data_IF_019093598686
#
_entry.id   IF_019093598686
#
_cell.length_a   1.000
_cell.length_b   1.000
_cell.length_c   1.000
_cell.angle_alpha   90.00
_cell.angle_beta   90.00
_cell.angle_gamma   90.00
#
_symmetry.space_group_name_H-M   'P 1'
#
loop_
_entity.id
_entity.type
_entity.pdbx_description
1 polymer ?
#
# COMPACT_ATOMS: atom_id res chain seq x y z
N UNK A 1 11.11 11.71 19.56
CA UNK A 1 10.71 10.00 18.34
C UNK A 1 9.08 10.55 18.56
N UNK A 2 8.57 11.32 17.43
CA UNK A 2 7.19 11.23 17.57
C UNK A 2 6.31 10.47 17.26
N UNK A 3 4.94 10.56 17.66
CA UNK A 3 4.16 9.61 17.88
C UNK A 3 3.25 9.86 16.98
N UNK A 4 2.86 8.46 16.80
CA UNK A 4 1.56 8.50 14.85
C UNK A 4 0.63 7.42 15.57
N UNK A 5 -0.55 8.11 15.52
CA UNK A 5 -1.79 6.91 15.61
C UNK A 5 -1.80 6.10 13.99
N UNK A 6 -1.54 5.17 14.33
CA UNK A 6 -2.33 4.05 13.25
C UNK A 6 -3.81 3.49 13.48
N UNK A 7 -4.28 4.16 12.46
CA UNK A 7 -5.59 3.81 12.55
C UNK A 7 -6.70 2.60 11.95
N UNK A 8 -5.71 1.89 11.50
CA UNK A 8 -6.04 0.01 10.94
C UNK A 8 -6.06 -0.69 11.72
N UNK A 9 -7.02 -1.98 11.54
CA UNK A 9 -6.96 -2.98 11.99
C UNK A 9 -5.88 -3.92 11.34
N UNK A 10 -4.93 -3.57 10.57
CA UNK A 10 -4.29 -4.54 9.84
C UNK A 10 -2.99 -3.97 10.27
N UNK A 11 -1.85 -4.69 10.27
CA UNK A 11 -0.25 -4.83 10.57
C UNK A 11 0.21 -3.28 9.70
N UNK A 12 1.32 -2.71 9.55
CA UNK A 12 1.91 -1.68 8.66
C UNK A 12 3.44 -2.55 9.18
N UNK A 13 3.70 -3.07 8.11
CA UNK A 13 4.94 -3.28 7.90
C UNK A 13 5.95 -2.65 7.56
N UNK A 14 7.12 -1.84 7.78
CA UNK A 14 7.94 -0.40 6.85
C UNK A 14 9.47 -1.40 7.04
N UNK A 15 9.54 -2.20 5.68
CA UNK A 15 10.64 -3.07 5.54
C UNK A 15 11.86 -2.20 5.32
N UNK A 16 12.08 -1.16 5.00
CA UNK A 16 13.09 -0.16 5.13
C UNK A 16 13.63 0.08 6.45
N UNK A 17 13.20 0.14 7.44
CA UNK A 17 13.50 0.94 8.64
C UNK A 17 13.09 -0.25 9.48
N UNK A 18 12.74 -1.28 9.06
CA UNK A 18 12.45 -2.93 10.23
C UNK A 18 11.11 -2.18 10.96
N UNK A 19 10.33 -1.17 11.01
CA UNK A 19 9.47 -1.00 11.75
C UNK A 19 8.07 -1.94 11.80
N UNK A 20 7.33 -2.16 12.94
CA UNK A 20 6.06 -2.63 12.56
C UNK A 20 5.06 -2.22 13.42
N UNK A 21 3.84 -1.70 12.95
CA UNK A 21 2.45 -1.38 14.33
C UNK A 21 1.19 -2.50 13.72
N UNK A 22 1.05 -3.66 14.82
CA UNK A 22 0.27 -4.23 14.88
C UNK A 22 -1.16 -3.60 15.49
N UNK A 23 -2.07 -3.25 14.41
CA UNK A 23 -3.30 -3.17 14.69
C UNK A 23 -3.19 -1.54 15.18
N UNK A 24 -4.67 -1.20 15.46
CA UNK A 24 -4.78 0.47 15.75
C UNK A 24 -4.40 0.74 17.34
N UNK A 25 -3.53 1.48 17.11
CA UNK A 25 -2.88 2.03 18.51
C UNK A 25 -1.70 3.12 18.06
N UNK A 26 -0.95 3.84 19.03
CA UNK A 26 -0.08 4.91 18.69
C UNK A 26 1.40 4.17 18.78
N UNK A 27 2.51 4.80 18.26
CA UNK A 27 3.25 4.55 17.59
C UNK A 27 4.44 4.99 17.69
N UNK A 28 5.33 5.09 18.41
CA UNK A 28 6.96 5.75 18.25
C UNK A 28 7.05 5.67 16.74
N UNK A 29 7.52 6.78 15.83
CA UNK A 29 8.50 6.77 14.73
C UNK A 29 9.17 7.65 14.30
N UNK A 30 10.21 7.14 13.49
CA UNK A 30 11.35 8.13 13.49
C UNK A 30 10.62 9.62 12.44
N UNK A 31 11.40 10.94 13.26
CA UNK A 31 11.04 12.05 13.00
C UNK A 31 11.01 11.97 10.84
N UNK A 32 11.99 11.45 10.52
CA UNK A 32 12.46 11.59 8.95
C UNK A 32 11.39 10.44 8.46
N UNK A 33 10.84 9.80 9.37
CA UNK A 33 9.54 8.82 8.27
C UNK A 33 8.23 9.71 8.49
N UNK A 34 7.62 10.33 9.84
CA UNK A 34 6.87 11.13 9.84
C UNK A 34 5.96 11.54 8.86
N UNK A 35 6.57 12.17 7.65
CA UNK A 35 5.81 12.88 6.47
C UNK A 35 5.56 11.75 5.77
N UNK A 36 6.18 10.92 5.45
CA UNK A 36 6.55 9.61 4.93
C UNK A 36 5.04 8.73 5.36
N UNK A 37 5.04 8.79 6.59
CA UNK A 37 3.80 7.54 7.22
C UNK A 37 2.32 8.58 7.14
N UNK A 38 2.37 9.94 7.13
CA UNK A 38 1.37 11.05 6.63
C UNK A 38 0.89 10.96 5.71
N UNK A 39 1.69 10.71 4.36
CA UNK A 39 1.59 10.75 2.98
C UNK A 39 0.02 10.11 2.80
N UNK A 40 -1.08 10.54 1.93
CA UNK A 40 -2.17 9.92 1.97
C UNK A 40 -1.78 8.88 1.27
N UNK A 41 -1.08 8.22 0.55
CA UNK A 41 -0.53 6.78 0.08
C UNK A 41 -0.39 5.96 0.98
N UNK A 42 -0.47 5.99 2.22
CA UNK A 42 -0.35 4.85 3.06
C UNK A 42 -1.73 4.82 4.30
N UNK A 43 -2.40 6.11 4.56
CA UNK A 43 -3.90 6.71 4.28
C UNK A 43 -4.57 5.79 5.77
N UNK A 44 -3.69 5.67 6.39
CA UNK A 44 -4.11 4.70 8.13
C UNK A 44 -3.24 5.29 9.20
N UNK A 45 -2.31 6.63 9.05
CA UNK A 45 -1.43 7.40 10.06
C UNK A 45 -2.11 8.76 10.41
N UNK A 46 -2.37 9.28 11.56
CA UNK A 46 -2.75 10.38 12.14
C UNK A 46 -1.83 10.65 12.99
N UNK A 47 -1.65 12.17 13.19
CA UNK A 47 -0.82 12.84 13.84
C UNK A 47 -1.68 12.51 15.78
N UNK A 48 -1.14 12.28 16.26
CA UNK A 48 -1.16 12.24 18.02
C UNK A 48 -1.38 13.45 18.37
N UNK A 49 -2.46 14.14 18.23
CA UNK A 49 -3.18 15.67 18.94
C UNK A 49 -2.55 15.57 20.32
N UNK A 50 -1.46 16.30 21.06
CA UNK A 50 -1.02 16.61 22.26
C UNK A 50 -2.33 16.87 23.32
N UNK A 51 -3.27 17.23 22.75
CA UNK A 51 -4.40 17.12 23.71
C UNK A 51 -5.20 16.05 24.35
N UNK A 52 -4.88 14.72 22.71
CA UNK A 52 -6.05 13.78 23.17
C UNK A 52 -5.32 12.58 24.02
N UNK A 53 -4.01 12.37 24.68
CA UNK A 53 -3.13 11.97 25.06
C UNK A 53 -3.19 12.03 26.63
N UNK A 54 -4.42 12.50 27.35
CA UNK A 54 -4.13 13.13 28.43
C UNK A 54 -5.32 13.23 29.24
N UNK A 55 -6.10 12.20 29.05
CA UNK A 55 -7.24 11.46 30.17
C UNK A 55 -7.97 10.22 29.56
N UNK A 56 -6.86 8.71 29.66
CA UNK A 56 -7.68 8.05 30.27
C UNK A 56 -6.85 7.22 31.53
N UNK A 57 -6.82 7.40 32.48
CA UNK A 57 -6.63 6.81 33.96
C UNK A 57 -8.29 5.55 33.76
N UNK A 58 -7.96 4.44 33.24
CA UNK A 58 -8.47 3.49 33.69
C UNK A 58 -8.57 3.13 34.76
N UNK A 59 -8.89 3.51 36.12
CA UNK A 59 -9.39 3.21 37.32
C UNK A 59 -9.59 1.63 37.01
N UNK A 60 -8.62 0.35 37.10
CA UNK A 60 -9.19 -1.12 37.59
C UNK A 60 -10.23 -0.86 38.45
N UNK A 61 -11.57 -0.98 38.00
CA UNK A 61 -12.95 -1.61 38.75
C UNK A 61 -12.53 -3.25 38.95
N UNK A 62 -12.87 -3.57 40.48
CA UNK A 62 -12.76 -4.66 40.64
C UNK A 62 -13.55 -5.83 40.64
N UNK A 63 -13.69 -6.66 38.71
CA UNK A 63 -14.96 -7.41 38.83
C UNK A 63 -14.96 -8.63 39.48
N UNK A 64 -15.72 -9.30 40.29
CA UNK A 64 -15.94 -9.54 41.06
C UNK A 64 -16.29 -11.31 40.38
N UNK A 65 -16.07 -12.35 41.28
CA UNK A 65 -15.65 -13.54 40.53
C UNK A 65 -17.17 -14.12 39.97
N UNK A 66 -17.10 -14.40 38.33
CA UNK A 66 -17.52 -16.02 38.45
C UNK A 66 -17.10 -17.11 37.43
N UNK A 67 -16.93 -18.39 38.43
CA UNK A 67 -16.46 -19.48 37.97
C UNK A 67 -17.16 -20.10 36.88
N UNK A 68 -16.17 -20.41 35.68
CA UNK A 68 -16.40 -21.31 34.66
C UNK A 68 -15.40 -21.78 34.25
N UNK A 69 -14.80 -23.28 34.58
CA UNK A 69 -14.10 -24.31 34.33
C UNK A 69 -14.70 -24.55 32.39
N UNK A 70 -14.26 -25.19 31.60
CA UNK A 70 -13.84 -25.94 30.72
C UNK A 70 -13.05 -26.14 30.11
N UNK A 71 -12.55 -27.34 30.61
CA UNK A 71 -11.37 -28.45 30.13
C UNK A 71 -11.65 -28.36 28.61
N UNK A 72 -10.83 -28.02 27.46
CA UNK A 72 -10.72 -28.61 26.61
C UNK A 72 -9.24 -28.52 26.08
N UNK A 73 -9.33 -30.33 26.13
CA UNK A 73 -7.64 -30.64 25.43
C UNK A 73 -8.18 -31.15 23.98
N UNK A 74 -6.79 -30.61 22.91
CA UNK A 74 -6.70 -31.20 22.28
C UNK A 74 -5.43 -30.73 21.52
N UNK A 75 -4.22 -31.96 21.42
CA UNK A 75 -3.11 -31.59 20.83
C UNK A 75 -3.33 -31.91 19.53
N UNK A 76 -2.55 -31.61 18.62
CA UNK A 76 -2.34 -31.85 16.90
C UNK A 76 -1.21 -31.15 16.70
N UNK A 77 0.11 -31.24 17.09
CA UNK A 77 0.38 -31.88 16.33
C UNK A 77 0.47 -31.72 14.61
N UNK A 78 1.82 -31.98 13.52
CA UNK A 78 1.62 -31.94 12.35
C UNK A 78 2.49 -30.31 11.52
N UNK A 79 3.48 -30.39 11.13
CA UNK A 79 4.57 -30.00 10.41
C UNK A 79 4.76 -28.88 9.04
N UNK A 80 5.62 -28.74 9.45
CA UNK A 80 5.97 -28.01 8.06
C UNK A 80 5.50 -27.20 7.06
N UNK A 81 6.55 -26.11 7.09
CA UNK A 81 6.66 -24.96 6.02
C UNK A 81 5.70 -25.33 4.79
N UNK A 82 5.25 -24.42 3.78
CA UNK A 82 5.52 -23.76 2.65
C UNK A 82 6.23 -22.94 2.07
N UNK A 83 7.35 -22.94 1.79
CA UNK A 83 8.07 -21.60 1.57
C UNK A 83 7.33 -20.83 0.34
N UNK A 84 6.24 -19.96 0.17
CA UNK A 84 5.69 -18.92 -0.64
C UNK A 84 7.21 -17.64 -1.10
N UNK A 85 8.01 -18.01 -1.36
CA UNK A 85 9.07 -17.20 -2.10
C UNK A 85 7.50 -17.09 -3.19
N UNK A 86 6.94 -16.31 -3.34
CA UNK A 86 6.35 -15.68 -4.38
C UNK A 86 6.69 -14.37 -4.89
N UNK A 87 7.78 -14.12 -4.97
CA UNK A 87 9.15 -13.52 -5.68
C UNK A 87 8.36 -13.49 -7.12
N UNK A 88 7.22 -12.99 -7.26
CA UNK A 88 7.70 -12.78 -8.94
C UNK A 88 8.46 -11.63 -9.37
N UNK A 89 9.50 -11.97 -9.61
CA UNK A 89 10.44 -11.08 -10.28
C UNK A 89 9.82 -11.06 -11.40
N UNK A 90 9.68 -10.23 -11.97
CA UNK A 90 8.96 -9.89 -13.39
C UNK A 90 9.52 -10.40 -14.42
N UNK A 91 9.13 -11.59 -14.90
CA UNK A 91 9.34 -12.39 -16.05
C UNK A 91 10.46 -11.75 -17.25
N UNK A 92 11.55 -11.27 -17.15
CA UNK A 92 12.11 -10.26 -17.87
C UNK A 92 12.34 -10.83 -19.30
N UNK A 93 11.53 -12.62 -19.62
CA UNK A 93 12.41 -13.27 -20.86
C UNK A 93 10.65 -13.28 -21.63
N UNK A 94 9.76 -12.88 -21.01
CA UNK A 94 8.18 -12.47 -22.03
C UNK A 94 8.78 -11.25 -22.66
N UNK A 95 8.69 -11.56 -23.79
CA UNK A 95 8.56 -10.56 -25.19
C UNK A 95 7.04 -10.26 -24.56
N UNK A 96 6.98 -9.46 -23.50
CA UNK A 96 5.56 -8.70 -22.99
C UNK A 96 5.50 -7.40 -23.62
N UNK A 97 4.83 -7.88 -25.11
CA UNK A 97 4.53 -7.06 -25.71
C UNK A 97 3.27 -6.17 -24.95
N UNK A 98 3.59 -4.96 -24.51
CA UNK A 98 2.91 -3.43 -23.77
C UNK A 98 1.65 -3.36 -24.55
N UNK A 99 0.56 -3.47 -24.33
CA UNK A 99 -0.95 -3.50 -24.77
C UNK A 99 -1.25 -2.17 -24.19
N UNK A 100 -1.50 -1.09 -25.33
CA UNK A 100 -2.53 -0.01 -25.08
C UNK A 100 -3.29 -0.08 -23.82
N UNK A 101 -4.57 -1.23 -23.47
CA UNK A 101 -4.78 -1.48 -22.47
C UNK A 101 -4.74 -1.90 -21.19
N UNK A 102 -3.09 -2.57 -20.97
CA UNK A 102 -2.19 -2.34 -20.34
C UNK A 102 -1.71 -1.00 -19.83
N UNK A 103 -1.07 -0.33 -20.45
CA UNK A 103 -0.91 0.68 -19.81
C UNK A 103 -1.55 1.87 -19.92
N UNK A 104 -3.21 1.42 -19.98
CA UNK A 104 -4.03 2.93 -19.82
C UNK A 104 -4.65 2.10 -18.35
N UNK A 105 -4.80 1.28 -18.53
CA UNK A 105 -5.74 0.26 -17.11
C UNK A 105 -4.46 0.18 -16.02
N UNK A 106 -2.89 0.37 -16.01
CA UNK A 106 -1.84 0.22 -15.30
C UNK A 106 -2.09 1.44 -13.85
N UNK A 107 -2.17 0.89 -12.41
CA UNK A 107 -2.27 1.50 -11.64
C UNK A 107 -1.24 2.18 -11.63
N UNK A 108 0.17 2.21 -12.09
CA UNK A 108 1.08 2.84 -12.07
C UNK A 108 1.83 3.61 -13.49
N UNK A 109 0.92 5.31 -13.10
CA UNK A 109 0.82 5.78 -13.93
C UNK A 109 2.33 6.41 -14.61
N UNK A 110 3.20 5.98 -13.50
CA UNK A 110 4.99 6.55 -13.83
C UNK A 110 5.43 5.03 -15.13
N UNK A 111 5.34 4.02 -14.50
CA UNK A 111 5.68 3.39 -15.88
C UNK A 111 4.59 3.77 -17.22
N UNK A 112 3.65 3.63 -17.33
CA UNK A 112 2.97 4.22 -18.39
C UNK A 112 3.48 5.41 -18.82
N UNK A 113 3.83 6.35 -18.07
CA UNK A 113 5.01 7.74 -18.46
C UNK A 113 5.90 7.09 -18.95
N UNK A 114 6.74 6.52 -18.56
CA UNK A 114 8.34 5.99 -18.99
C UNK A 114 7.88 5.10 -20.10
N UNK A 115 7.13 4.15 -20.38
CA UNK A 115 6.81 3.23 -21.78
C UNK A 115 6.63 4.30 -22.96
N UNK A 116 5.47 4.45 -22.83
CA UNK A 116 5.59 6.56 -23.03
C UNK A 116 7.03 7.13 -23.99
N UNK A 117 7.43 7.66 -22.71
CA UNK A 117 8.75 8.51 -23.75
C UNK A 117 9.91 7.93 -23.92
N UNK A 118 9.74 6.21 -23.54
CA UNK A 118 10.76 5.80 -23.86
C UNK A 118 10.33 4.76 -25.47
N UNK A 119 9.24 5.20 -26.10
CA UNK A 119 8.69 5.05 -27.48
C UNK A 119 8.65 3.72 -27.73
N UNK A 120 8.04 2.86 -26.75
CA UNK A 120 8.28 1.46 -26.86
C UNK A 120 6.48 1.25 -27.24
N UNK A 121 5.68 2.44 -27.08
CA UNK A 121 4.14 2.02 -28.36
C UNK A 121 3.78 2.72 -29.03
N UNK A 122 5.23 3.65 -29.63
CA UNK A 122 4.95 4.60 -30.64
C UNK A 122 4.22 4.28 -31.91
N UNK A 123 3.87 2.57 -32.34
CA UNK A 123 3.10 2.71 -33.18
C UNK A 123 1.52 2.30 -32.66
N UNK A 124 0.99 2.93 -31.13
CA UNK A 124 -0.09 2.37 -30.44
C UNK A 124 -0.58 3.67 -30.13
N UNK A 125 0.11 4.86 -29.52
CA UNK A 125 -0.09 5.95 -29.27
C UNK A 125 -1.41 6.50 -29.39
N UNK A 126 -1.88 6.18 -30.41
CA UNK A 126 -3.44 6.06 -30.54
C UNK A 126 -4.81 5.67 -30.09
N UNK A 127 -4.02 4.82 -29.70
CA UNK A 127 -4.94 3.08 -28.78
C UNK A 127 -4.74 3.20 -27.22
N UNK A 128 -3.42 3.99 -26.84
CA UNK A 128 -2.94 4.40 -25.34
C UNK A 128 -4.32 5.65 -25.27
N UNK A 129 -4.24 6.62 -26.04
CA UNK A 129 -5.01 7.82 -26.02
C UNK A 129 -6.20 7.56 -25.63
N UNK A 130 -6.62 6.93 -26.57
CA UNK A 130 -8.31 6.22 -26.26
C UNK A 130 -8.90 4.85 -25.50
N UNK A 131 -7.94 4.33 -24.82
CA UNK A 131 -8.09 3.86 -23.77
C UNK A 131 -8.11 4.63 -22.64
N UNK A 132 -7.05 5.36 -22.37
CA UNK A 132 -7.19 6.74 -21.19
C UNK A 132 -8.04 7.53 -21.24
N UNK A 133 -8.39 7.97 -22.38
CA UNK A 133 -10.04 9.02 -22.45
C UNK A 133 -11.23 8.22 -21.81
N UNK A 134 -11.19 6.94 -22.02
CA UNK A 134 -12.39 6.03 -22.00
C UNK A 134 -11.85 5.20 -20.32
N UNK A 135 -10.91 5.51 -20.14
CA UNK A 135 -10.75 4.91 -18.05
C UNK A 135 -12.04 5.61 -17.58
N UNK A 136 -12.34 4.63 -16.40
CA UNK A 136 -13.70 4.76 -15.82
C UNK A 136 -13.64 5.70 -14.29
N UNK A 137 -11.93 6.20 -13.81
CA UNK A 137 -11.71 6.85 -12.88
C UNK A 137 -10.86 8.18 -13.67
N UNK A 138 -11.60 8.59 -15.04
CA UNK A 138 -11.10 10.01 -15.59
C UNK A 138 -10.11 9.64 -16.55
N UNK A 139 -9.55 10.36 -17.52
CA UNK A 139 -7.95 10.72 -17.95
C UNK A 139 -6.96 11.09 -17.21
N UNK A 140 -5.76 10.69 -16.91
CA UNK A 140 -4.78 11.45 -16.35
C UNK A 140 -4.04 12.08 -17.12
N UNK A 141 -4.09 13.42 -16.94
CA UNK A 141 -3.40 14.57 -17.88
C UNK A 141 -2.04 14.49 -17.92
N UNK A 142 -1.13 13.47 -16.95
CA UNK A 142 0.08 12.96 -17.04
C UNK A 142 0.55 12.24 -18.42
N UNK A 143 -0.34 11.44 -18.74
CA UNK A 143 -0.41 10.05 -19.26
C UNK A 143 -0.76 11.14 -20.71
N UNK A 144 -1.97 11.76 -21.07
CA UNK A 144 -2.11 12.45 -21.89
C UNK A 144 -1.16 13.14 -22.45
N UNK A 145 -0.35 13.96 -21.11
CA UNK A 145 0.86 14.93 -21.38
C UNK A 145 1.98 13.99 -22.24
N UNK A 146 2.03 13.34 -21.84
CA UNK A 146 3.30 12.23 -22.35
C UNK A 146 2.99 11.69 -23.85
N UNK A 147 1.56 11.36 -24.23
CA UNK A 147 1.29 10.97 -25.34
C UNK A 147 1.51 12.02 -26.45
N UNK A 148 1.15 13.50 -25.98
CA UNK A 148 1.37 14.62 -26.41
C UNK A 148 2.74 15.13 -27.28
N UNK A 149 3.05 15.23 -25.88
CA UNK A 149 4.86 15.53 -26.07
C UNK A 149 5.80 14.30 -26.66
N UNK A 150 5.40 13.06 -27.14
CA UNK A 150 5.81 12.13 -27.84
C UNK A 150 5.44 11.94 -28.91
N UNK A 151 4.20 12.54 -29.61
CA UNK A 151 4.38 12.43 -30.78
C UNK A 151 4.31 13.96 -31.58
N UNK A 152 4.56 15.22 -30.67
CA UNK A 152 5.57 16.01 -30.77
C UNK A 152 6.87 16.04 -31.14
N UNK A 153 7.81 14.94 -30.58
CA UNK A 153 8.84 14.55 -30.61
C UNK A 153 9.39 13.73 -32.08
#
# INVERSE_FOLDING_TARGET
>A
MPELKWTRERTYFDGQRGFRAEGSGVYDVPEDAVEEYLDHRSGGWERVDEEDTADEEVEPETIDEDSGSDDTDSAGDGEAEPPNEGGTEPDADGENEVTPEEIASSDDWRWAVDTIESGTVDDQLDAVEAAEEERENGPRDSVLTALDDRREA
#
